data_IF_668472876275
#
_entry.id   IF_668472876275
#
_cell.length_a   1.000
_cell.length_b   1.000
_cell.length_c   1.000
_cell.angle_alpha   90.00
_cell.angle_beta   90.00
_cell.angle_gamma   90.00
#
_symmetry.space_group_name_H-M   'P 1'
#
loop_
_entity.id
_entity.type
_entity.pdbx_description
1 polymer ?
#
# COMPACT_ATOMS: atom_id res chain seq x y z
N UNK A 1 -1.25 7.46 -14.43
CA UNK A 1 -0.58 6.90 -14.16
C UNK A 1 -1.04 6.01 -13.06
N UNK A 2 -0.36 4.97 -12.84
CA UNK A 2 -0.70 3.82 -12.10
C UNK A 2 0.03 3.91 -10.84
N UNK A 3 0.00 4.21 -9.63
CA UNK A 3 0.80 4.77 -8.60
C UNK A 3 0.68 3.17 -7.68
N UNK A 4 1.84 2.78 -7.19
CA UNK A 4 1.14 1.54 -5.94
C UNK A 4 2.04 1.80 -4.59
N UNK A 5 1.41 1.72 -3.56
CA UNK A 5 1.83 2.08 -1.87
C UNK A 5 2.17 0.75 -2.08
N UNK A 6 3.40 0.47 -1.14
CA UNK A 6 3.81 -0.38 -0.35
C UNK A 6 3.70 0.01 0.98
N UNK A 7 3.48 -1.16 2.04
CA UNK A 7 3.69 -1.06 3.20
C UNK A 7 3.44 -2.42 4.17
N UNK A 8 4.16 -2.94 5.04
CA UNK A 8 4.31 -4.37 5.48
C UNK A 8 2.87 -4.46 6.63
N UNK A 9 1.83 -3.50 7.21
CA UNK A 9 1.03 -3.58 7.89
C UNK A 9 0.19 -2.45 7.91
N UNK A 10 -1.10 -3.17 7.84
CA UNK A 10 -2.22 -1.50 6.95
C UNK A 10 -2.85 -1.28 8.72
N UNK A 11 -2.80 -1.44 9.63
CA UNK A 11 -3.48 -1.28 10.87
C UNK A 11 -3.46 -0.19 10.80
N UNK A 12 -4.36 0.67 12.58
CA UNK A 12 -3.55 1.63 13.24
C UNK A 12 -2.49 2.32 13.82
N UNK A 13 -1.89 3.17 12.93
CA UNK A 13 -1.05 3.43 13.82
C UNK A 13 0.07 5.09 12.79
N UNK A 14 0.65 5.67 13.30
CA UNK A 14 0.92 6.74 12.80
C UNK A 14 1.59 6.73 11.18
N UNK A 15 2.71 5.73 11.16
CA UNK A 15 3.06 5.43 10.00
C UNK A 15 1.87 5.32 8.62
N UNK A 16 0.91 3.99 9.17
CA UNK A 16 -0.16 3.68 8.75
C UNK A 16 -0.83 4.78 7.76
N UNK A 17 -1.25 5.75 8.98
CA UNK A 17 -2.18 7.09 8.54
C UNK A 17 -1.16 8.21 7.48
N UNK A 18 0.07 8.15 7.89
CA UNK A 18 0.31 9.04 6.72
C UNK A 18 0.61 7.97 5.39
N UNK A 19 0.57 7.11 5.34
CA UNK A 19 0.53 6.48 3.58
C UNK A 19 -0.94 6.59 3.22
N UNK A 20 -2.27 6.09 3.87
CA UNK A 20 -3.15 6.32 3.96
C UNK A 20 -3.61 7.82 3.17
N UNK A 21 -3.53 8.81 4.09
CA UNK A 21 -3.46 10.12 3.55
C UNK A 21 -2.45 10.25 2.40
N UNK A 22 -1.36 10.03 2.15
CA UNK A 22 -1.15 10.24 0.89
C UNK A 22 -1.69 9.16 -0.11
N UNK A 23 -2.00 8.31 -0.20
CA UNK A 23 -2.67 7.69 -1.40
C UNK A 23 -4.20 8.51 -1.83
N UNK A 24 -4.56 8.64 -0.49
CA UNK A 24 -6.60 10.11 -1.02
C UNK A 24 -5.86 11.03 -1.95
N UNK A 25 -4.42 11.52 -1.31
CA UNK A 25 -4.15 12.43 -2.22
C UNK A 25 -3.58 12.36 -3.21
N UNK A 26 -2.81 11.66 -3.52
CA UNK A 26 -2.93 11.24 -4.90
C UNK A 26 -3.81 10.49 -5.65
N UNK A 27 -4.70 10.00 -5.36
CA UNK A 27 -6.17 9.37 -6.09
C UNK A 27 -6.71 10.08 -6.98
N UNK A 28 -6.44 11.45 -6.15
CA UNK A 28 -7.52 12.76 -7.06
C UNK A 28 -7.13 12.83 -8.65
N UNK A 29 -5.76 12.07 -8.81
CA UNK A 29 -5.20 12.44 -10.33
C UNK A 29 -4.38 11.45 -11.04
N UNK A 30 -4.49 10.24 -10.12
CA UNK A 30 -4.00 8.82 -10.56
C UNK A 30 -4.41 7.71 -9.96
N UNK A 31 -4.57 6.64 -10.76
CA UNK A 31 -4.61 5.34 -10.64
C UNK A 31 -3.89 4.71 -9.13
N UNK A 32 -4.74 4.48 -7.80
CA UNK A 32 -3.40 4.27 -6.68
C UNK A 32 -4.46 2.55 -6.21
N UNK A 33 -3.12 1.79 -5.76
CA UNK A 33 -3.25 0.09 -5.01
C UNK A 33 -2.79 0.56 -4.46
N UNK A 34 -3.13 0.03 -2.98
CA UNK A 34 -2.26 -0.41 -1.81
C UNK A 34 -2.34 -1.61 -1.90
N UNK A 35 -0.81 -2.33 -1.79
CA UNK A 35 -0.34 -3.32 -1.35
C UNK A 35 0.08 -3.37 -0.26
N UNK A 36 -0.62 -4.61 0.61
CA UNK A 36 0.37 -4.86 2.07
C UNK A 36 -0.16 -6.08 2.30
N UNK A 37 0.76 -6.11 3.43
CA UNK A 37 1.38 -7.96 3.74
C UNK A 37 0.48 -8.37 4.81
N UNK A 38 -0.74 -7.23 5.64
CA UNK A 38 -1.54 -7.62 6.57
C UNK A 38 -2.28 -6.16 6.71
N UNK A 39 -3.69 -6.86 6.60
CA UNK A 39 -4.67 -5.96 6.80
C UNK A 39 -5.59 -6.37 7.66
N UNK A 40 -5.93 -5.98 8.71
CA UNK A 40 -7.47 -6.05 9.42
C UNK A 40 -9.02 -5.85 9.07
N UNK A 41 -9.83 -5.79 8.56
CA UNK A 41 -10.85 -5.28 8.27
C UNK A 41 -12.06 -4.65 9.84
N UNK A 42 -11.06 -5.24 10.91
CA UNK A 42 -12.05 -4.63 11.88
C UNK A 42 -10.85 -3.21 12.96
N UNK A 43 -9.80 -3.36 12.37
CA UNK A 43 -8.38 -2.56 13.48
C UNK A 43 -8.31 -1.89 11.84
N UNK A 44 -8.77 -1.07 11.27
CA UNK A 44 -8.12 -0.15 10.37
C UNK A 44 -8.80 0.88 9.95
N UNK A 45 -8.22 1.67 9.51
CA UNK A 45 -8.91 3.05 8.58
C UNK A 45 -10.09 2.91 8.23
N UNK A 46 -10.87 3.73 7.90
CA UNK A 46 -12.56 3.67 7.23
C UNK A 46 -11.80 3.49 5.69
N UNK A 47 -11.19 4.76 5.16
CA UNK A 47 -10.90 4.81 3.66
C UNK A 47 -10.04 3.67 3.25
N UNK A 48 -9.70 2.31 3.90
CA UNK A 48 -9.20 1.17 3.75
C UNK A 48 -10.35 0.10 3.78
N UNK A 49 -11.07 0.13 4.60
CA UNK A 49 -11.86 -0.52 4.92
C UNK A 49 -13.11 -1.71 3.78
N UNK A 50 -12.82 -2.50 3.27
CA UNK A 50 -13.14 -3.04 1.97
C UNK A 50 -14.74 -2.82 1.73
N UNK A 51 -14.51 -2.34 0.60
CA UNK A 51 -16.31 -2.50 -0.77
C UNK A 51 -17.29 -1.71 -0.27
N UNK A 52 -17.32 -0.96 0.73
CA UNK A 52 -18.61 -0.06 1.41
C UNK A 52 -18.13 1.70 0.59
N UNK A 53 -19.03 1.59 0.17
CA UNK A 53 -18.85 3.55 -0.26
C UNK A 53 -19.23 3.63 1.05
N UNK A 54 -18.07 4.20 1.91
CA UNK A 54 -18.37 4.72 2.82
C UNK A 54 -18.00 6.25 2.75
N UNK A 55 -19.48 6.92 2.52
CA UNK A 55 -19.40 8.34 2.52
C UNK A 55 -19.25 8.50 4.53
N UNK A 56 -18.22 8.71 4.67
CA UNK A 56 -17.58 9.02 6.11
C UNK A 56 -18.22 10.14 6.10
N UNK A 57 -19.00 10.91 7.38
CA UNK A 57 -19.53 12.16 7.62
C UNK A 57 -18.51 13.21 7.69
N UNK A 58 -18.39 14.15 6.61
CA UNK A 58 -17.06 14.73 6.24
C UNK A 58 -17.52 16.00 7.45
N UNK A 59 -16.89 15.79 8.19
CA UNK A 59 -16.60 16.62 9.52
C UNK A 59 -15.23 17.12 10.30
N UNK A 60 -14.16 15.54 10.15
CA UNK A 60 -13.01 15.98 10.38
C UNK A 60 -11.92 16.33 9.48
N UNK A 61 -12.40 16.33 7.98
CA UNK A 61 -11.18 16.78 6.65
C UNK A 61 -11.80 17.70 6.58
N UNK A 62 -11.10 18.39 6.03
CA UNK A 62 -11.35 20.03 5.56
C UNK A 62 -11.23 19.60 4.04
N UNK A 63 -12.56 20.04 3.40
CA UNK A 63 -12.50 19.61 1.49
C UNK A 63 -11.64 20.58 1.19
N UNK A 64 -10.83 20.54 0.62
CA UNK A 64 -9.92 20.80 -0.33
C UNK A 64 -10.72 21.09 -1.66
N UNK A 65 -10.66 22.08 -2.01
CA UNK A 65 -11.94 22.51 -3.01
C UNK A 65 -11.45 22.15 -4.49
N UNK A 66 -12.00 20.82 -4.89
CA UNK A 66 -11.62 20.41 -6.15
C UNK A 66 -10.91 18.42 -6.49
N UNK A 67 -11.51 18.14 -4.91
CA UNK A 67 -11.25 16.53 -4.97
C UNK A 67 -12.53 15.94 -4.41
N UNK A 68 -12.56 14.81 -5.71
CA UNK A 68 -13.59 14.10 -5.45
C UNK A 68 -14.24 13.34 -4.12
N UNK A 69 -15.65 13.32 -4.14
CA UNK A 69 -15.56 12.10 -2.71
C UNK A 69 -15.10 11.14 -2.35
N UNK A 70 -14.86 10.74 -1.15
CA UNK A 70 -14.09 9.57 -0.62
C UNK A 70 -14.98 8.09 -0.65
N UNK A 71 -14.11 7.86 -1.93
CA UNK A 71 -14.27 6.18 -2.52
C UNK A 71 -13.09 5.67 -1.66
N UNK A 72 -13.53 4.44 -0.89
CA UNK A 72 -12.28 3.56 -0.53
C UNK A 72 -11.49 3.24 -1.29
N UNK A 73 -9.99 3.31 -0.10
CA UNK A 73 -9.04 2.33 -1.34
C UNK A 73 -8.85 1.17 -1.45
N UNK A 74 -8.89 1.27 -2.99
CA UNK A 74 -8.23 -0.28 -3.11
C UNK A 74 -6.84 -0.81 -2.17
N UNK A 75 -7.29 -1.34 -1.59
CA UNK A 75 -6.34 -2.10 -0.52
C UNK A 75 -6.19 -4.14 -1.10
N UNK A 76 -4.62 -4.74 -1.25
CA UNK A 76 -4.56 -5.93 -1.44
C UNK A 76 -3.56 -6.19 -0.73
N UNK A 77 -3.98 -7.50 -0.22
CA UNK A 77 -3.09 -7.89 0.84
C UNK A 77 -2.57 -9.34 0.42
N UNK A 78 -1.38 -9.42 0.23
CA UNK A 78 -0.90 -10.07 -0.25
C UNK A 78 0.58 -11.21 0.91
N UNK A 79 0.35 -12.11 1.45
CA UNK A 79 1.47 -12.94 2.37
C UNK A 79 0.94 -12.28 3.33
N UNK A 80 -0.18 -12.47 3.74
CA UNK A 80 -0.87 -12.86 5.23
C UNK A 80 -0.92 -14.07 5.51
N UNK A 81 -0.24 -15.01 5.56
CA UNK A 81 -0.14 -16.16 6.29
C UNK A 81 1.32 -16.12 6.37
N UNK A 82 2.42 -15.15 6.12
CA UNK A 82 3.77 -15.30 6.93
C UNK A 82 3.45 -14.54 8.22
N UNK A 83 4.28 -15.03 9.02
CA UNK A 83 4.61 -14.95 10.39
C UNK A 83 5.04 -13.58 10.80
N UNK A 84 4.66 -12.52 11.97
CA UNK A 84 4.79 -11.86 12.39
C UNK A 84 6.01 -11.34 13.22
N UNK A 85 6.06 -12.83 13.67
CA UNK A 85 7.23 -13.14 14.93
C UNK A 85 7.65 -14.16 14.94
N UNK A 86 8.37 -15.17 15.10
CA UNK A 86 8.68 -16.50 15.32
C UNK A 86 9.10 -16.41 16.56
N UNK A 87 8.10 -17.38 17.37
CA UNK A 87 8.00 -17.52 18.87
C UNK A 87 8.11 -16.11 19.43
N UNK A 88 7.67 -15.31 19.22
CA UNK A 88 7.65 -13.57 19.68
C UNK A 88 9.08 -13.21 19.56
N UNK A 89 10.26 -13.55 19.02
CA UNK A 89 11.29 -13.38 18.49
C UNK A 89 11.32 -12.94 16.99
N UNK A 90 12.01 -12.00 16.45
CA UNK A 90 12.61 -11.10 15.20
C UNK A 90 11.12 -10.82 14.39
N UNK A 91 10.78 -10.01 14.83
CA UNK A 91 9.54 -9.75 14.07
C UNK A 91 10.07 -8.45 13.00
N UNK A 92 11.02 -8.06 13.39
CA UNK A 92 11.80 -7.03 12.25
C UNK A 92 12.76 -7.84 11.15
N UNK A 93 13.21 -9.35 11.53
CA UNK A 93 13.48 -9.80 10.02
C UNK A 93 12.09 -10.35 9.42
N UNK A 94 10.78 -10.71 10.24
CA UNK A 94 10.05 -11.18 9.32
C UNK A 94 9.45 -10.32 8.65
N UNK A 95 9.28 -8.60 9.00
CA UNK A 95 8.88 -7.48 8.71
C UNK A 95 9.72 -7.27 7.40
N UNK A 96 10.71 -7.71 6.95
CA UNK A 96 12.04 -7.45 6.18
C UNK A 96 11.80 -8.83 5.22
N UNK A 97 11.47 -9.67 5.60
CA UNK A 97 11.10 -11.04 4.66
C UNK A 97 9.59 -10.42 3.81
N UNK A 98 8.61 -10.22 4.66
CA UNK A 98 7.31 -9.75 4.13
C UNK A 98 7.64 -8.65 3.18
N UNK A 99 8.17 -7.72 3.41
CA UNK A 99 8.55 -6.49 2.57
C UNK A 99 9.69 -6.70 1.12
N UNK A 100 10.18 -8.16 1.00
CA UNK A 100 11.22 -8.53 0.29
C UNK A 100 9.98 -9.44 -0.87
N UNK A 101 8.83 -10.23 -0.08
CA UNK A 101 8.28 -11.10 -0.90
C UNK A 101 7.35 -10.07 -1.84
N UNK A 102 6.37 -9.22 -0.82
CA UNK A 102 5.37 -8.20 -1.56
C UNK A 102 6.27 -7.32 -2.65
N UNK A 103 7.06 -6.72 -2.52
CA UNK A 103 8.26 -6.17 -3.55
C UNK A 103 8.24 -7.02 -4.93
N UNK A 104 8.45 -8.64 -4.37
CA UNK A 104 8.87 -9.28 -5.72
C UNK A 104 7.47 -9.63 -6.25
N UNK A 105 6.62 -9.83 -5.70
CA UNK A 105 5.10 -10.20 -6.11
C UNK A 105 4.62 -8.98 -6.91
N UNK A 106 5.30 -7.84 -6.27
CA UNK A 106 4.73 -6.71 -7.71
C UNK A 106 5.82 -6.38 -8.78
N UNK A 107 6.60 -6.15 -8.35
CA UNK A 107 7.24 -6.50 -9.61
C UNK A 107 7.68 -7.09 -10.82
N UNK A 108 6.88 -8.90 -10.17
CA UNK A 108 6.68 -9.50 -11.05
C UNK A 108 5.25 -9.57 -11.87
N UNK A 109 4.51 -9.24 -11.21
CA UNK A 109 2.78 -9.40 -11.29
C UNK A 109 2.03 -8.28 -11.14
N UNK A 110 2.49 -7.28 -11.06
CA UNK A 110 1.60 -6.15 -11.18
C UNK A 110 2.26 -4.94 -12.15
N UNK A 111 1.51 -4.31 -13.00
CA UNK A 111 1.58 -3.25 -13.48
C UNK A 111 1.54 -1.65 -12.80
N UNK A 112 2.83 -1.27 -12.52
CA UNK A 112 2.72 0.27 -12.13
C UNK A 112 3.91 0.97 -12.74
N UNK A 113 3.25 2.18 -12.80
CA UNK A 113 3.97 3.50 -13.38
C UNK A 113 5.37 3.77 -12.48
N UNK A 114 5.05 4.38 -11.07
CA UNK A 114 5.88 4.94 -9.56
C UNK A 114 5.07 3.82 -8.64
N UNK A 115 6.37 3.48 -7.79
CA UNK A 115 6.05 2.79 -6.46
C UNK A 115 6.61 3.69 -5.36
N UNK A 116 5.68 3.92 -4.59
CA UNK A 116 6.02 4.50 -2.87
C UNK A 116 6.15 3.23 -1.84
N UNK A 117 7.29 3.52 -1.33
CA UNK A 117 7.77 1.71 -0.44
C UNK A 117 7.54 2.76 0.83
N UNK A 118 7.08 2.69 2.00
CA UNK A 118 6.85 2.79 3.75
C UNK A 118 7.81 1.64 4.29
N UNK A 119 8.21 2.45 5.06
CA UNK A 119 8.56 1.62 6.76
C UNK A 119 9.89 0.90 6.09
N UNK A 120 10.15 -0.10 4.87
CA UNK A 120 11.25 -0.83 4.79
C UNK A 120 11.74 -0.46 3.35
N UNK A 121 13.22 -0.31 3.08
CA UNK A 121 13.17 -0.18 1.73
C UNK A 121 14.34 -1.03 1.38
N UNK A 122 13.84 -2.34 1.67
CA UNK A 122 14.32 -3.73 1.42
C UNK A 122 14.27 -3.69 0.21
N UNK A 123 13.35 -3.66 -0.54
CA UNK A 123 12.60 -3.79 -2.08
C UNK A 123 13.26 -3.11 -3.00
N UNK A 124 13.48 -1.46 -2.70
CA UNK A 124 13.90 -0.54 -3.21
C UNK A 124 15.14 -0.79 -4.48
N UNK A 125 16.13 -1.44 -3.80
CA UNK A 125 17.19 -2.08 -4.85
C UNK A 125 16.09 -2.70 -5.92
N UNK A 126 15.83 -3.90 -5.25
CA UNK A 126 14.58 -5.20 -6.42
C UNK A 126 13.80 -4.46 -7.45
N UNK A 127 13.36 -3.05 -6.65
CA UNK A 127 12.11 -2.58 -7.77
C UNK A 127 13.04 -1.62 -8.81
N UNK A 128 14.25 -1.02 -8.61
CA UNK A 128 15.18 -0.41 -9.21
C UNK A 128 15.72 -1.48 -9.97
N UNK A 129 16.26 -2.39 -9.34
CA UNK A 129 16.98 -3.21 -10.34
C UNK A 129 15.87 -4.33 -11.99
N UNK A 130 14.56 -3.95 -11.60
CA UNK A 130 13.77 -4.65 -12.75
C UNK A 130 13.28 -3.57 -13.24
N UNK A 131 12.72 -2.44 -12.73
CA UNK A 131 12.27 -1.73 -13.60
C UNK A 131 13.58 -0.13 -14.14
N UNK A 132 14.73 -0.40 -14.28
CA UNK A 132 15.59 0.44 -14.72
C UNK A 132 16.04 -0.18 -16.34
N UNK A 133 15.38 -1.12 -17.20
CA UNK A 133 15.22 -1.76 -18.43
C UNK A 133 14.71 -0.71 -18.83
N UNK A 134 14.19 -0.06 -18.60
CA UNK A 134 12.79 0.84 -19.50
C UNK A 134 11.52 -0.17 -19.58
N UNK A 135 10.34 0.41 -18.95
CA UNK A 135 8.95 -0.52 -18.98
C UNK A 135 8.84 -0.35 -20.80
N UNK A 136 9.20 -1.39 -21.79
CA UNK A 136 9.15 -1.83 -23.11
C UNK A 136 7.99 -2.58 -23.54
N UNK A 137 6.95 -2.65 -22.83
CA UNK A 137 5.43 -3.18 -23.40
C UNK A 137 5.63 -4.66 -23.18
N UNK A 138 5.98 -5.10 -22.34
CA UNK A 138 5.69 -6.07 -21.63
C UNK A 138 5.00 -5.96 -20.75
N UNK A 139 3.70 -6.86 -19.94
CA UNK A 139 2.45 -6.39 -19.37
C UNK A 139 2.89 -5.29 -18.00
N UNK A 140 3.12 -4.48 -18.03
CA UNK A 140 2.70 -3.17 -17.22
C UNK A 140 1.24 -2.34 -17.77
#
# INVERSE_FOLDING_TARGET
MRVVFLHPDLGIGGAERLVVDAAVAVRSCHQVVVYTTHHHPHHCFPETRDGGSYTAPLKVYRPLKGIPPPGTLKVVCVGDWLPRSVLGKGAALCAYLRMLLLGLYVVLRVPFDVAIVDQVSVCVPLLRAFCRGGWTGGPC
#
